data_IF_848437911355
#
_entry.id   IF_848437911355
#
_cell.length_a   1.000
_cell.length_b   1.000
_cell.length_c   1.000
_cell.angle_alpha   90.00
_cell.angle_beta   90.00
_cell.angle_gamma   90.00
#
_symmetry.space_group_name_H-M   'P 1'
#
loop_
_entity.id
_entity.type
_entity.pdbx_description
1 polymer ?
#
# COMPACT_ATOMS: atom_id res chain seq x y z
N UNK A 1 -1.32 -19.54 -8.75
CA UNK A 1 -1.54 -18.18 -9.20
C UNK A 1 -0.26 -17.42 -8.85
N UNK A 2 0.38 -17.12 -10.17
CA UNK A 2 1.39 -16.04 -10.08
C UNK A 2 1.49 -14.95 -9.22
N UNK A 3 2.76 -14.74 -8.38
CA UNK A 3 2.57 -14.07 -7.34
C UNK A 3 3.05 -12.55 -8.30
N UNK A 4 2.39 -11.45 -7.65
CA UNK A 4 3.01 -10.14 -8.09
C UNK A 4 4.00 -9.84 -7.28
N UNK A 5 5.00 -9.72 -8.12
CA UNK A 5 6.45 -9.11 -7.40
C UNK A 5 6.73 -7.48 -7.64
N UNK A 6 5.89 -6.67 -6.83
CA UNK A 6 6.36 -6.10 -6.53
C UNK A 6 8.06 -5.10 -5.99
N UNK A 7 8.35 -4.55 -6.79
CA UNK A 7 9.99 -3.45 -6.55
C UNK A 7 9.59 -2.63 -5.56
N UNK A 8 11.45 -2.57 -5.14
CA UNK A 8 11.46 -1.45 -4.16
C UNK A 8 11.11 0.16 -4.60
N UNK A 9 10.83 0.55 -5.71
CA UNK A 9 10.36 1.58 -6.20
C UNK A 9 9.33 2.08 -6.36
N UNK A 10 8.38 0.45 -6.61
CA UNK A 10 6.56 0.68 -6.59
C UNK A 10 6.85 0.62 -5.49
N UNK A 11 6.53 0.12 -4.41
CA UNK A 11 6.76 -0.27 -2.95
C UNK A 11 7.15 1.50 -2.49
N UNK A 12 8.05 2.16 -3.08
CA UNK A 12 8.06 3.68 -2.73
C UNK A 12 7.01 4.54 -3.28
N UNK A 13 6.44 4.34 -4.26
CA UNK A 13 5.73 4.69 -5.42
C UNK A 13 4.26 4.31 -4.51
N UNK A 14 4.14 3.43 -3.86
CA UNK A 14 2.88 2.87 -3.42
C UNK A 14 2.41 3.62 -2.18
N UNK A 15 3.66 4.06 -1.21
CA UNK A 15 3.82 4.69 -0.10
C UNK A 15 3.59 6.67 0.05
N UNK A 16 4.23 6.81 -0.97
CA UNK A 16 3.69 8.07 -0.99
C UNK A 16 2.17 8.32 -1.59
N UNK A 17 1.70 7.38 -2.81
CA UNK A 17 0.10 7.27 -2.97
C UNK A 17 -0.32 7.01 -1.85
N UNK A 18 -0.13 6.42 -0.52
CA UNK A 18 -1.07 6.11 0.36
C UNK A 18 -1.25 7.55 1.42
N UNK A 19 0.39 8.16 1.48
CA UNK A 19 0.22 9.56 1.87
C UNK A 19 -0.92 10.37 1.48
N UNK A 20 -0.65 10.59 -0.04
CA UNK A 20 -1.81 11.29 -0.95
C UNK A 20 -2.91 11.55 -1.02
N UNK A 21 -3.09 9.99 -0.38
CA UNK A 21 -5.18 9.33 -0.42
C UNK A 21 -5.39 9.80 0.80
N UNK A 22 -4.55 9.76 1.61
CA UNK A 22 -4.84 9.89 3.55
C UNK A 22 -4.90 12.06 3.68
N UNK A 23 -4.36 12.57 2.44
CA UNK A 23 -4.83 14.02 2.73
C UNK A 23 -5.51 14.31 1.70
N UNK A 24 -6.10 13.36 0.88
CA UNK A 24 -7.05 14.12 0.15
C UNK A 24 -8.55 13.47 0.53
N UNK A 25 -8.78 12.36 1.48
CA UNK A 25 -9.55 12.12 2.28
C UNK A 25 -9.94 13.08 3.03
N UNK A 26 -8.76 14.20 3.85
CA UNK A 26 -9.26 15.14 4.57
C UNK A 26 -9.82 16.83 4.14
N UNK A 27 -9.36 16.82 2.61
CA UNK A 27 -9.97 17.72 2.03
C UNK A 27 -11.00 17.89 1.06
N UNK A 28 -11.44 16.97 1.40
CA UNK A 28 -12.65 16.38 1.14
C UNK A 28 -14.19 16.87 1.50
N UNK A 29 -15.06 17.91 0.39
CA UNK A 29 -16.04 18.39 1.63
C UNK A 29 -17.43 17.47 1.42
N UNK A 30 -17.78 16.40 0.26
CA UNK A 30 -18.47 15.99 0.67
C UNK A 30 -18.25 14.61 1.47
N UNK A 31 -19.29 14.53 2.26
CA UNK A 31 -18.61 13.78 3.46
C UNK A 31 -19.18 12.13 3.74
N UNK A 32 -19.31 11.67 2.37
CA UNK A 32 -19.47 10.14 1.44
C UNK A 32 -18.09 10.13 0.89
N UNK A 33 -17.68 11.34 0.15
CA UNK A 33 -16.16 10.94 -0.70
C UNK A 33 -15.52 10.66 0.36
N UNK A 34 -15.11 11.57 1.14
CA UNK A 34 -14.02 11.64 2.20
C UNK A 34 -14.43 10.34 3.17
N UNK A 35 -15.47 9.66 3.32
CA UNK A 35 -15.03 8.37 3.81
C UNK A 35 -14.73 7.54 3.05
N UNK A 36 -15.56 7.64 1.47
CA UNK A 36 -15.00 6.35 0.83
C UNK A 36 -13.21 5.97 0.68
N UNK A 37 -13.16 7.32 0.00
CA UNK A 37 -11.78 8.01 -0.06
C UNK A 37 -10.32 7.92 1.30
N UNK A 38 -11.37 7.50 2.52
CA UNK A 38 -10.52 7.06 4.08
C UNK A 38 -10.70 4.98 3.90
N UNK A 39 -11.49 4.80 3.53
CA UNK A 39 -11.83 3.16 3.15
C UNK A 39 -10.96 2.91 2.25
N UNK A 40 -10.87 3.42 1.24
CA UNK A 40 -9.83 3.30 0.49
C UNK A 40 -8.36 3.31 0.44
N UNK A 41 -7.67 4.55 1.27
CA UNK A 41 -6.82 4.91 1.82
C UNK A 41 -6.31 3.54 2.88
N UNK A 42 -7.28 2.67 3.93
CA UNK A 42 -6.89 2.09 5.05
C UNK A 42 -6.68 0.46 3.71
N UNK A 43 -7.47 0.36 3.25
CA UNK A 43 -6.69 -0.58 1.90
C UNK A 43 -5.05 -0.69 1.62
N UNK A 44 -5.29 0.40 0.82
CA UNK A 44 -3.88 1.16 0.39
C UNK A 44 -2.97 0.78 1.58
N UNK A 45 -2.93 1.33 2.72
CA UNK A 45 -2.19 1.34 3.57
C UNK A 45 -1.33 -0.44 3.88
N UNK A 46 -2.58 -1.08 3.80
CA UNK A 46 -2.78 -2.67 4.31
C UNK A 46 -1.99 -3.60 3.28
N UNK A 47 -2.09 -3.01 1.91
CA UNK A 47 -1.11 -3.43 0.93
C UNK A 47 0.17 -3.01 0.50
N UNK A 48 0.68 -1.67 1.42
CA UNK A 48 1.89 -1.23 1.54
C UNK A 48 2.47 -2.08 2.43
N UNK A 49 1.84 -2.09 3.83
CA UNK A 49 2.30 -3.68 4.83
C UNK A 49 2.59 -4.68 4.47
N UNK A 50 1.96 -5.47 3.66
CA UNK A 50 2.28 -6.73 3.55
C UNK A 50 3.08 -6.73 2.17
N UNK A 51 3.23 -5.86 1.16
CA UNK A 51 4.18 -5.61 0.00
C UNK A 51 5.51 -5.20 1.21
N UNK A 52 5.68 -4.56 2.03
CA UNK A 52 6.96 -4.15 2.47
C UNK A 52 7.66 -5.61 3.91
N UNK A 53 6.45 -5.99 4.27
CA UNK A 53 6.80 -7.64 4.86
C UNK A 53 7.40 -8.27 3.82
N UNK A 54 6.90 -8.38 2.72
CA UNK A 54 7.15 -9.48 1.88
C UNK A 54 9.06 -9.14 0.95
N UNK A 55 9.29 -8.07 0.72
CA UNK A 55 10.34 -7.52 0.66
C UNK A 55 11.35 -7.12 1.74
N UNK A 56 10.95 -7.48 2.83
CA UNK A 56 12.03 -7.51 4.00
C UNK A 56 12.26 -9.48 4.59
N UNK A 57 11.40 -9.97 4.00
CA UNK A 57 11.34 -11.69 4.46
C UNK A 57 12.57 -12.27 3.20
N UNK A 58 14.00 -12.60 3.95
CA UNK A 58 14.64 -12.82 2.88
C UNK A 58 13.95 -14.09 2.40
N UNK A 59 14.53 -14.62 1.12
CA UNK A 59 14.33 -15.60 0.50
C UNK A 59 15.25 -16.55 1.59
N UNK A 60 15.05 -17.15 2.45
CA UNK A 60 16.08 -18.37 3.01
C UNK A 60 16.11 -19.36 1.64
N UNK A 61 17.17 -19.38 1.34
CA UNK A 61 17.78 -20.34 0.23
C UNK A 61 17.73 -21.71 1.14
N UNK A 62 16.86 -22.81 0.82
CA UNK A 62 17.11 -23.86 0.59
C UNK A 62 17.59 -24.37 0.47
N UNK A 63 19.34 -24.80 0.92
CA UNK A 63 20.36 -25.42 0.46
C UNK A 63 19.95 -27.09 0.28
N UNK A 64 19.89 -27.34 -1.34
CA UNK A 64 19.85 -28.86 -1.67
C UNK A 64 21.42 -28.98 -1.62
#
# INVERSE_FOLDING_TARGET
MPAVKISAIELMALKKLAVISGALAKSLSDPTAAREQTALTKVLVDVVSRSDIALSTPHTPTGE
#
